data_IF_584517468944
#
_entry.id   IF_584517468944
#
_cell.length_a   1.000
_cell.length_b   1.000
_cell.length_c   1.000
_cell.angle_alpha   90.00
_cell.angle_beta   90.00
_cell.angle_gamma   90.00
#
_symmetry.space_group_name_H-M   'P 1'
#
loop_
_entity.id
_entity.type
_entity.pdbx_description
1 polymer ?
#
# COMPACT_ATOMS: atom_id res chain seq x y z
N UNK A 1 -13.13 18.73 2.73
CA UNK A 1 -11.30 19.01 3.05
C UNK A 1 -10.91 18.93 4.86
N UNK A 2 -10.35 17.66 4.95
CA UNK A 2 -10.07 17.79 5.79
C UNK A 2 -8.85 17.97 5.94
N UNK A 3 -8.13 18.49 7.38
CA UNK A 3 -6.47 19.14 6.90
C UNK A 3 -6.15 18.13 8.60
N UNK A 4 -4.63 17.40 8.08
CA UNK A 4 -4.09 16.36 9.43
C UNK A 4 -2.66 17.03 9.52
N UNK A 5 -2.51 17.78 10.92
CA UNK A 5 -1.18 18.11 10.88
C UNK A 5 -0.55 16.93 11.38
N UNK A 6 0.70 16.46 10.49
CA UNK A 6 1.38 14.98 11.67
C UNK A 6 3.23 15.91 11.65
N UNK A 7 3.50 15.50 12.55
CA UNK A 7 4.84 15.82 13.15
C UNK A 7 5.70 15.08 12.71
N UNK A 8 6.80 15.28 12.03
CA UNK A 8 7.95 14.53 11.33
C UNK A 8 9.54 14.78 11.43
N UNK A 9 10.00 13.87 11.65
CA UNK A 9 11.49 14.32 11.90
C UNK A 9 11.94 15.13 10.88
N UNK A 10 12.71 15.85 10.70
CA UNK A 10 13.45 16.88 9.93
C UNK A 10 14.18 15.75 9.05
N UNK A 11 14.93 14.66 9.55
CA UNK A 11 15.40 13.49 8.50
C UNK A 11 14.30 12.98 7.60
N UNK A 12 13.10 12.85 8.38
CA UNK A 12 12.35 12.15 6.90
C UNK A 12 11.67 13.38 6.13
N UNK A 13 11.72 14.21 6.58
CA UNK A 13 11.30 15.70 6.25
C UNK A 13 11.81 15.88 4.53
N UNK A 14 13.27 15.78 4.86
CA UNK A 14 14.41 16.33 4.16
C UNK A 14 14.59 14.31 2.71
N UNK A 15 14.21 13.46 3.03
CA UNK A 15 13.53 12.05 2.17
C UNK A 15 12.38 12.57 1.55
N UNK A 16 11.29 13.05 2.32
CA UNK A 16 10.15 12.92 1.28
C UNK A 16 10.47 14.08 0.52
N UNK A 17 10.95 15.10 0.74
CA UNK A 17 11.26 16.29 -0.46
C UNK A 17 12.35 15.88 -1.53
N UNK A 18 13.25 14.81 -1.33
CA UNK A 18 14.24 14.30 -2.08
C UNK A 18 13.42 13.09 -3.10
N UNK A 19 12.52 12.50 -3.18
CA UNK A 19 11.55 11.40 -3.43
C UNK A 19 10.70 12.52 -3.96
N UNK A 20 10.57 13.41 -3.75
CA UNK A 20 9.11 14.48 -3.97
C UNK A 20 9.96 15.43 -5.55
N UNK A 21 11.09 15.74 -5.44
CA UNK A 21 11.74 15.96 -6.36
C UNK A 21 11.79 15.18 -7.61
N UNK A 22 12.12 13.92 -7.26
CA UNK A 22 13.14 12.74 -8.15
C UNK A 22 11.41 12.40 -9.07
N UNK A 23 10.01 13.10 -8.35
CA UNK A 23 9.07 12.53 -8.71
C UNK A 23 8.51 14.08 -9.83
N UNK A 24 8.65 14.69 -9.05
CA UNK A 24 8.19 16.04 -9.90
C UNK A 24 6.73 16.65 -9.46
N UNK A 25 6.81 16.12 -8.19
CA UNK A 25 5.41 16.56 -6.92
C UNK A 25 5.89 17.06 -5.89
N UNK A 26 4.87 17.61 -5.69
CA UNK A 26 4.69 18.17 -3.69
C UNK A 26 4.90 17.32 -2.74
N UNK A 27 6.09 17.44 -2.01
CA UNK A 27 5.49 16.91 -0.73
C UNK A 27 4.16 16.05 -0.16
N UNK A 28 3.27 17.25 -0.11
CA UNK A 28 2.26 16.80 0.00
C UNK A 28 0.97 16.03 -0.76
N UNK A 29 1.44 16.24 -2.18
CA UNK A 29 0.52 15.09 -3.20
C UNK A 29 1.47 13.92 -3.13
N UNK A 30 2.27 13.75 -2.73
CA UNK A 30 3.09 12.34 -2.80
C UNK A 30 2.78 11.76 -1.49
N UNK A 31 2.34 12.12 -0.36
CA UNK A 31 1.73 12.07 0.87
C UNK A 31 0.37 11.47 0.51
N UNK A 32 -0.58 12.30 -0.27
CA UNK A 32 -1.86 12.49 -0.89
C UNK A 32 -2.08 11.03 -1.24
N UNK A 33 -1.44 10.86 -1.83
CA UNK A 33 -1.21 9.43 -3.00
C UNK A 33 -0.85 8.60 -2.94
N UNK A 34 0.34 8.58 -1.71
CA UNK A 34 0.54 7.17 -0.65
C UNK A 34 -0.78 7.25 0.04
N UNK A 35 -1.53 8.22 0.72
CA UNK A 35 -2.44 7.84 1.76
C UNK A 35 -3.54 7.34 1.10
N UNK A 36 -4.03 7.93 -0.06
CA UNK A 36 -4.88 6.90 -0.90
C UNK A 36 -4.79 5.90 -1.48
N UNK A 37 -3.10 5.23 -1.71
CA UNK A 37 -2.48 4.01 -1.97
C UNK A 37 -2.58 2.99 -0.95
N UNK A 38 -3.03 3.78 0.21
CA UNK A 38 -2.60 2.84 1.28
C UNK A 38 -3.90 2.48 2.21
N UNK A 39 -5.06 3.87 1.66
CA UNK A 39 -6.29 3.47 2.07
C UNK A 39 -7.24 2.45 1.11
N UNK A 40 -6.84 2.57 -0.33
CA UNK A 40 -7.39 1.71 -1.93
C UNK A 40 -6.36 0.15 -1.60
N UNK A 41 -5.67 0.05 -0.78
CA UNK A 41 -4.61 -1.63 -0.94
C UNK A 41 -6.07 -2.12 -0.11
N UNK A 42 -6.30 -2.79 -1.00
CA UNK A 42 -7.99 -3.42 -0.63
C UNK A 42 -7.37 -4.91 -0.05
N UNK A 43 -8.24 -5.21 0.89
CA UNK A 43 -8.63 -6.16 1.89
C UNK A 43 -8.70 -7.39 0.63
N UNK A 44 -8.96 -6.69 -0.59
CA UNK A 44 -9.01 -7.98 -1.50
C UNK A 44 -7.16 -8.42 -2.50
N UNK A 45 -6.56 -7.98 -2.17
CA UNK A 45 -4.84 -8.44 -1.78
C UNK A 45 -4.83 -9.38 -0.98
N UNK A 46 -5.09 -9.25 0.32
CA UNK A 46 -5.27 -10.23 0.78
C UNK A 46 -6.05 -11.60 0.44
N UNK A 47 -7.14 -11.15 0.18
CA UNK A 47 -8.46 -12.10 -0.21
C UNK A 47 -7.78 -12.68 -1.17
N UNK A 48 -7.25 -12.32 -2.43
CA UNK A 48 -7.01 -13.25 -3.78
C UNK A 48 -5.83 -14.06 -3.12
N UNK A 49 -4.78 -13.48 -2.05
CA UNK A 49 -3.65 -14.34 -1.85
C UNK A 49 -4.38 -15.70 -0.71
N UNK A 50 -4.94 -15.54 -0.37
CA UNK A 50 -6.22 -16.77 0.37
C UNK A 50 -6.53 -17.61 -0.46
N UNK A 51 -7.48 -16.84 -1.56
CA UNK A 51 -8.36 -17.40 -2.24
C UNK A 51 -7.28 -18.67 -3.45
N UNK A 52 -6.20 -17.66 -3.62
CA UNK A 52 -5.15 -18.52 -4.21
C UNK A 52 -4.61 -19.78 -4.00
N UNK A 53 -4.13 -19.41 -2.55
CA UNK A 53 -3.42 -20.71 -1.43
C UNK A 53 -4.39 -22.28 -1.51
N UNK A 54 -6.03 -21.57 -1.14
CA UNK A 54 -7.37 -22.24 -0.84
C UNK A 54 -7.19 -23.40 -1.88
N UNK A 55 -7.62 -22.28 -3.49
CA UNK A 55 -7.70 -23.49 -4.56
C UNK A 55 -6.80 -24.54 -5.02
N UNK A 56 -5.63 -23.85 -4.84
CA UNK A 56 -4.19 -24.79 -5.12
C UNK A 56 -4.52 -26.07 -4.03
N UNK A 57 -5.21 -26.36 -2.90
CA UNK A 57 -5.00 -27.55 -2.00
C UNK A 57 -6.20 -28.43 -2.27
N UNK A 58 -7.03 -27.96 -3.04
CA UNK A 58 -8.38 -28.96 -3.32
C UNK A 58 -8.24 -29.73 -4.20
N UNK A 59 -7.91 -29.62 -5.25
CA UNK A 59 -7.03 -30.55 -6.20
C UNK A 59 -6.24 -32.03 -6.20
N UNK A 60 -5.33 -31.70 -4.93
CA UNK A 60 -4.57 -32.57 -4.41
C UNK A 60 -5.14 -33.63 -3.29
N UNK A 61 -6.41 -32.97 -2.64
CA UNK A 61 -7.20 -33.92 -1.81
C UNK A 61 -8.44 -34.78 -2.69
N UNK A 62 -8.79 -34.33 -3.51
CA UNK A 62 -9.67 -35.05 -4.78
C UNK A 62 -8.52 -36.26 -5.29
N UNK A 63 -7.17 -36.23 -5.07
CA UNK A 63 -6.86 -37.76 -6.24
C UNK A 63 -6.23 -38.33 -4.67
N UNK A 64 -6.43 -38.10 -3.59
CA UNK A 64 -5.87 -39.39 -2.52
C UNK A 64 -6.89 -39.96 -1.87
N UNK A 65 -8.44 -39.77 -2.76
CA UNK A 65 -9.49 -40.62 -2.14
C UNK A 65 -10.12 -41.85 -3.20
#
# INVERSE_FOLDING_TARGET
MTTITITISDDRLSKLQDIATRFQVTPEELLRVSLEELLARPEEAFQRAVSYVLHKNVELYERLA
#
